data_IF_940341427313
#
_entry.id   IF_940341427313
#
_cell.length_a   1.000
_cell.length_b   1.000
_cell.length_c   1.000
_cell.angle_alpha   90.00
_cell.angle_beta   90.00
_cell.angle_gamma   90.00
#
_symmetry.space_group_name_H-M   'P 1'
#
loop_
_entity.id
_entity.type
_entity.pdbx_description
1 polymer ?
#
# COMPACT_ATOMS: atom_id res chain seq x y z
N UNK A 1 3.34 96.53 -12.75
CA UNK A 1 2.94 96.19 -11.53
C UNK A 1 2.38 94.58 -11.79
N UNK A 2 2.95 93.37 -10.51
CA UNK A 2 1.89 92.41 -10.35
C UNK A 2 2.18 91.04 -10.82
N UNK A 3 3.72 91.04 -10.49
CA UNK A 3 4.30 89.62 -10.22
C UNK A 3 3.18 88.34 -9.47
N UNK A 4 3.30 87.36 -9.80
CA UNK A 4 3.07 85.95 -9.12
C UNK A 4 3.08 84.99 -9.71
N UNK A 5 3.98 84.85 -8.69
CA UNK A 5 4.87 83.39 -8.59
C UNK A 5 3.67 81.91 -8.86
N UNK A 6 3.51 81.26 -9.91
CA UNK A 6 2.86 79.94 -9.31
C UNK A 6 3.95 79.02 -9.57
N UNK A 7 3.89 78.53 -7.75
CA UNK A 7 4.26 77.34 -7.48
C UNK A 7 3.63 75.98 -8.28
N UNK A 8 4.49 75.17 -8.77
CA UNK A 8 4.14 73.91 -9.57
C UNK A 8 3.88 73.06 -8.08
N UNK A 9 3.04 72.43 -8.08
CA UNK A 9 2.89 71.13 -6.32
C UNK A 9 3.19 70.42 -7.81
N UNK A 10 4.19 69.86 -7.45
CA UNK A 10 4.46 68.05 -7.78
C UNK A 10 3.51 67.03 -7.44
N UNK A 11 2.61 66.25 -8.08
CA UNK A 11 2.04 65.09 -7.42
C UNK A 11 3.20 63.89 -7.84
N UNK A 12 3.91 63.94 -6.71
CA UNK A 12 4.65 62.62 -6.75
C UNK A 12 3.44 61.15 -6.61
N UNK A 13 2.95 60.87 -7.19
CA UNK A 13 2.02 59.47 -7.37
C UNK A 13 2.87 58.63 -7.15
N UNK A 14 2.93 58.07 -5.56
CA UNK A 14 3.45 56.65 -5.56
C UNK A 14 2.53 55.58 -5.75
N UNK A 15 2.89 54.70 -6.93
CA UNK A 15 2.45 53.55 -7.66
C UNK A 15 2.73 52.54 -6.27
N UNK A 16 2.31 52.18 -5.39
CA UNK A 16 2.25 51.20 -4.55
C UNK A 16 2.23 49.45 -5.54
N UNK A 17 2.92 49.31 -6.05
CA UNK A 17 3.01 47.93 -6.28
C UNK A 17 2.68 46.70 -5.49
N UNK A 18 1.29 46.70 -5.43
CA UNK A 18 0.87 45.24 -4.67
C UNK A 18 1.26 44.03 -5.04
N UNK A 19 2.44 43.44 -4.70
CA UNK A 19 2.97 41.82 -4.70
C UNK A 19 1.92 41.43 -4.03
N UNK A 20 1.27 40.94 -4.60
CA UNK A 20 0.70 39.55 -4.05
C UNK A 20 1.55 38.34 -4.44
N UNK A 21 1.97 38.33 -3.33
CA UNK A 21 2.86 37.08 -3.03
C UNK A 21 1.85 35.84 -3.06
N UNK A 22 1.39 35.15 -3.82
CA UNK A 22 0.65 33.77 -4.00
C UNK A 22 1.60 32.96 -3.65
N UNK A 23 1.35 32.80 -2.43
CA UNK A 23 2.14 31.46 -1.51
C UNK A 23 1.54 30.42 -2.19
N UNK A 24 1.71 29.76 -3.97
CA UNK A 24 1.17 28.44 -3.41
C UNK A 24 1.49 27.47 -2.49
N UNK A 25 0.41 27.22 -1.48
CA UNK A 25 0.45 25.90 -0.59
C UNK A 25 0.47 24.96 -1.10
N UNK A 26 1.92 24.54 -0.97
CA UNK A 26 2.57 23.03 -2.03
C UNK A 26 1.90 21.99 -0.45
N UNK A 27 0.65 21.91 -0.68
CA UNK A 27 0.06 20.41 -0.57
C UNK A 27 1.12 19.39 -0.23
N UNK A 28 1.40 18.96 0.78
CA UNK A 28 2.47 17.55 0.90
C UNK A 28 1.69 16.36 -0.12
N UNK A 29 1.75 16.19 -1.41
CA UNK A 29 1.13 14.94 -2.32
C UNK A 29 1.80 13.93 -0.64
N UNK A 30 1.03 13.02 -1.00
CA UNK A 30 1.04 11.65 -0.23
C UNK A 30 1.63 10.89 -0.99
N UNK A 31 3.43 11.13 -0.55
CA UNK A 31 4.72 9.65 -1.13
C UNK A 31 4.44 8.38 -1.50
N UNK A 32 4.13 8.10 -2.36
CA UNK A 32 3.78 6.71 -2.00
C UNK A 32 5.07 6.08 -1.24
N UNK A 33 4.84 5.42 0.16
CA UNK A 33 5.43 4.71 0.84
C UNK A 33 6.47 3.76 -0.35
N UNK A 34 7.59 4.10 -0.25
CA UNK A 34 8.48 2.96 -0.99
C UNK A 34 8.83 1.64 0.05
N UNK A 35 8.54 0.23 -0.73
CA UNK A 35 8.42 -1.15 0.19
C UNK A 35 9.70 -0.91 0.96
N UNK A 36 10.01 -1.24 1.82
CA UNK A 36 11.24 -1.29 2.57
C UNK A 36 11.88 -2.31 2.37
N UNK A 37 13.13 -2.00 2.42
CA UNK A 37 14.06 -3.73 2.32
C UNK A 37 13.83 -4.25 3.50
N UNK A 38 13.25 -4.64 4.30
CA UNK A 38 12.86 -5.78 5.13
C UNK A 38 11.82 -6.49 4.80
N UNK A 39 11.18 -6.17 3.42
CA UNK A 39 10.19 -7.11 2.97
C UNK A 39 10.65 -7.92 2.11
N UNK A 40 11.64 -7.47 1.38
CA UNK A 40 12.62 -8.11 0.90
C UNK A 40 12.82 -9.50 0.90
N UNK A 41 12.82 -10.63 -0.10
CA UNK A 41 13.52 -12.03 0.32
C UNK A 41 12.59 -13.34 0.55
N UNK A 42 12.96 -14.40 0.99
CA UNK A 42 11.88 -15.65 1.10
C UNK A 42 11.15 -15.61 2.03
N UNK A 43 10.06 -15.58 2.32
CA UNK A 43 8.92 -15.86 3.19
C UNK A 43 8.34 -17.54 3.64
N UNK A 44 8.50 -17.87 4.63
CA UNK A 44 7.76 -19.01 4.64
C UNK A 44 6.57 -19.41 4.97
N UNK A 45 5.73 -19.67 5.09
CA UNK A 45 4.33 -20.09 6.02
C UNK A 45 5.01 -20.98 7.41
N UNK A 46 4.27 -20.72 8.17
CA UNK A 46 4.22 -21.26 9.75
C UNK A 46 3.35 -21.76 10.13
N UNK A 47 2.48 -22.83 9.60
CA UNK A 47 0.82 -23.45 10.07
C UNK A 47 0.89 -23.75 11.50
N UNK A 48 1.65 -23.91 12.14
CA UNK A 48 1.48 -24.53 13.57
C UNK A 48 1.13 -23.14 14.25
N UNK A 49 1.95 -21.75 13.65
CA UNK A 49 1.76 -20.39 14.81
C UNK A 49 0.48 -19.81 13.89
N UNK A 50 -0.19 -20.06 12.82
CA UNK A 50 -1.47 -19.54 11.63
C UNK A 50 -2.54 -19.94 12.62
N UNK A 51 -3.83 -18.97 12.50
CA UNK A 51 -4.91 -19.59 12.84
C UNK A 51 -6.20 -19.33 11.51
N UNK A 52 -6.61 -20.22 11.26
CA UNK A 52 -7.81 -20.19 10.60
C UNK A 52 -9.14 -20.68 11.19
N UNK A 53 -10.35 -19.20 10.78
CA UNK A 53 -11.72 -18.86 11.12
C UNK A 53 -12.49 -18.88 10.62
N UNK A 54 -13.37 -19.86 9.75
CA UNK A 54 -13.53 -21.44 10.14
C UNK A 54 -12.69 -22.57 8.78
N UNK A 55 -12.09 -23.15 10.45
CA UNK A 55 -11.40 -24.43 9.04
C UNK A 55 -9.96 -24.97 9.49
N UNK A 56 -9.53 -25.68 8.30
CA UNK A 56 -8.27 -25.93 8.56
C UNK A 56 -7.62 -25.01 7.65
N UNK A 57 -6.13 -25.13 8.16
CA UNK A 57 -5.09 -24.58 6.89
C UNK A 57 -5.46 -24.76 5.62
N UNK A 58 -5.55 -24.08 4.28
CA UNK A 58 -6.03 -24.27 2.86
C UNK A 58 -5.07 -24.61 2.41
N UNK A 59 -3.55 -24.45 3.33
CA UNK A 59 -2.12 -24.68 2.22
C UNK A 59 -1.63 -25.64 3.58
N UNK A 60 -0.85 -26.57 3.14
CA UNK A 60 0.19 -27.41 3.62
C UNK A 60 1.32 -26.62 4.24
N UNK A 61 1.79 -26.18 3.11
CA UNK A 61 3.17 -24.99 2.69
C UNK A 61 2.76 -24.11 2.12
N UNK A 62 3.25 -22.85 2.44
CA UNK A 62 3.28 -21.62 1.21
C UNK A 62 4.57 -20.94 1.86
N UNK A 63 5.14 -20.09 0.41
CA UNK A 63 5.96 -19.38 0.29
C UNK A 63 5.45 -18.21 -0.76
N UNK A 64 6.24 -16.90 0.24
CA UNK A 64 6.12 -15.62 -0.32
C UNK A 64 7.62 -15.60 -0.63
N UNK A 65 7.66 -15.14 -2.02
CA UNK A 65 9.29 -14.31 -2.82
C UNK A 65 8.69 -13.01 -2.58
N UNK A 66 9.72 -12.15 -2.35
CA UNK A 66 9.15 -10.63 -2.17
C UNK A 66 10.32 -10.27 -2.66
N UNK A 67 10.81 -9.13 -4.11
CA UNK A 67 11.49 -8.78 -5.03
C UNK A 67 11.44 -6.92 -5.14
N UNK A 68 12.37 -6.29 -5.15
CA UNK A 68 12.32 -5.10 -5.45
C UNK A 68 11.69 -5.21 -7.01
N UNK A 69 10.37 -3.93 -7.56
CA UNK A 69 9.86 -3.86 -8.59
C UNK A 69 10.03 -2.13 -9.11
N UNK A 70 9.85 -1.78 -10.35
CA UNK A 70 10.03 -0.50 -10.57
C UNK A 70 10.58 0.53 -10.06
N UNK A 71 11.77 0.78 -8.77
CA UNK A 71 12.19 1.39 -8.34
C UNK A 71 11.77 1.81 -7.08
N UNK A 72 10.42 1.43 -6.60
CA UNK A 72 9.77 2.27 -5.26
C UNK A 72 8.47 0.90 -5.24
N UNK A 73 8.63 -0.04 -5.69
CA UNK A 73 7.54 -0.94 -5.95
C UNK A 73 7.51 -2.33 -5.47
N UNK A 74 7.26 -3.31 -5.45
CA UNK A 74 7.89 -4.88 -5.02
C UNK A 74 6.75 -5.85 -6.33
N UNK A 75 7.48 -6.39 -6.38
CA UNK A 75 6.93 -7.66 -6.81
C UNK A 75 6.84 -9.45 -5.76
N UNK A 76 5.77 -9.95 -5.80
CA UNK A 76 5.30 -10.76 -4.80
C UNK A 76 4.85 -11.94 -5.51
N UNK A 77 5.68 -12.97 -5.73
CA UNK A 77 5.61 -14.56 -6.11
C UNK A 77 4.59 -15.50 -4.78
N UNK A 78 3.90 -16.17 -5.10
CA UNK A 78 3.16 -16.61 -4.00
C UNK A 78 2.76 -18.48 -4.63
N UNK A 79 3.72 -18.84 -4.01
CA UNK A 79 3.79 -20.59 -4.26
C UNK A 79 2.93 -21.26 -3.11
N UNK A 80 1.52 -22.03 -3.28
CA UNK A 80 0.95 -22.45 -2.70
C UNK A 80 0.51 -23.55 -2.53
N UNK A 81 1.21 -25.09 -1.55
CA UNK A 81 0.96 -26.17 -1.57
C UNK A 81 -0.58 -27.03 -1.09
N UNK A 82 -1.23 -27.05 -1.87
CA UNK A 82 -3.14 -27.47 -0.85
C UNK A 82 -2.94 -28.89 -0.24
N UNK A 83 -3.62 -28.78 0.85
CA UNK A 83 -3.64 -30.20 1.57
C UNK A 83 -3.71 -31.79 0.45
N UNK A 84 -4.35 -31.57 -0.21
CA UNK A 84 -4.33 -32.64 -1.03
C UNK A 84 -3.30 -32.58 -2.19
N UNK A 85 -3.11 -32.38 -2.61
CA UNK A 85 -2.01 -31.61 -3.62
C UNK A 85 -2.66 -30.90 -4.60
N UNK A 86 -1.44 -30.34 -5.40
CA UNK A 86 -1.46 -29.38 -6.23
C UNK A 86 -0.81 -27.94 -6.14
N UNK A 87 -0.73 -27.15 -6.87
CA UNK A 87 0.48 -25.89 -6.76
C UNK A 87 -0.62 -25.40 -7.17
N UNK A 88 -0.69 -23.77 -6.48
CA UNK A 88 -1.00 -22.41 -7.15
C UNK A 88 0.45 -21.44 -7.07
N UNK A 89 0.22 -20.75 -8.01
CA UNK A 89 1.19 -19.92 -8.41
C UNK A 89 0.71 -18.66 -8.84
N UNK A 90 0.98 -17.26 -8.37
CA UNK A 90 0.41 -16.55 -8.30
C UNK A 90 1.61 -15.45 -8.29
N UNK A 91 1.51 -14.24 -9.12
CA UNK A 91 2.04 -13.03 -9.13
C UNK A 91 1.83 -11.45 -8.97
N UNK A 92 2.11 -11.07 -7.95
CA UNK A 92 1.72 -9.46 -8.06
C UNK A 92 2.52 -8.81 -8.31
N UNK A 93 2.56 -7.69 -8.81
CA UNK A 93 3.45 -6.41 -9.17
C UNK A 93 2.71 -4.87 -8.59
N UNK A 94 3.43 -4.09 -7.76
CA UNK A 94 2.80 -2.78 -7.92
C UNK A 94 3.69 -2.28 -6.62
N UNK A 95 2.61 -0.83 -6.06
CA UNK A 95 3.53 0.18 -5.36
C UNK A 95 2.47 0.54 -3.58
N UNK A 96 3.13 0.39 -2.81
CA UNK A 96 2.73 0.38 -1.82
C UNK A 96 1.91 2.09 -1.36
N UNK A 97 0.93 2.67 -2.65
CA UNK A 97 0.46 3.92 -2.41
C UNK A 97 -1.15 3.72 -2.76
N UNK A 98 -1.77 2.61 -2.20
CA UNK A 98 -3.07 2.47 -2.54
C UNK A 98 -4.00 2.26 -3.46
N UNK A 99 -2.97 1.92 -4.47
CA UNK A 99 -4.19 1.78 -5.83
C UNK A 99 -4.36 -0.10 -6.27
N UNK A 100 -5.03 0.35 -7.03
CA UNK A 100 -5.20 -2.04 -7.23
C UNK A 100 -4.33 -1.83 -8.66
N UNK A 101 -3.34 -3.22 -8.42
CA UNK A 101 -2.88 -3.83 -8.98
C UNK A 101 -3.30 -4.96 -9.15
N UNK A 102 -3.57 -5.71 -10.50
CA UNK A 102 -3.86 -7.23 -10.67
C UNK A 102 -2.79 -7.75 -10.33
N UNK A 103 -3.54 -8.94 -9.88
CA UNK A 103 -3.21 -10.71 -9.64
C UNK A 103 -3.04 -11.40 -11.03
N UNK A 104 -1.66 -12.05 -10.95
CA UNK A 104 -1.76 -12.82 -12.19
C UNK A 104 -1.78 -14.52 -11.72
N UNK A 105 -1.93 -14.65 -12.83
CA UNK A 105 -2.01 -16.00 -12.60
C UNK A 105 -3.40 -17.16 -11.76
N UNK A 106 -4.51 -16.69 -11.95
CA UNK A 106 -5.64 -16.30 -11.81
C UNK A 106 -6.86 -16.19 -12.66
N UNK A 107 -8.15 -17.12 -13.10
CA UNK A 107 -8.65 -16.33 -14.09
C UNK A 107 -9.76 -15.42 -13.60
N UNK A 108 -9.76 -14.88 -12.53
CA UNK A 108 -10.55 -14.23 -12.18
C UNK A 108 -10.00 -12.49 -11.99
N UNK A 109 -10.65 -11.72 -12.38
CA UNK A 109 -10.53 -10.01 -11.74
C UNK A 109 -10.18 -9.74 -10.48
N UNK A 110 -9.48 -9.98 -10.00
CA UNK A 110 -8.72 -9.81 -9.04
C UNK A 110 -7.48 -8.91 -8.73
N UNK A 111 -7.74 -7.82 -7.81
CA UNK A 111 -6.77 -6.64 -7.40
C UNK A 111 -6.34 -6.70 -5.76
N UNK A 112 -5.16 -6.30 -5.72
CA UNK A 112 -4.59 -5.69 -4.85
C UNK A 112 -3.94 -4.55 -4.38
N UNK A 113 -4.36 -3.53 -3.33
CA UNK A 113 -3.94 -2.28 -2.89
C UNK A 113 -3.48 -2.57 -1.45
N UNK A 114 -2.16 -2.13 -1.49
CA UNK A 114 -1.02 -2.12 -0.33
C UNK A 114 -1.27 -0.43 0.20
N UNK A 115 -1.74 -0.56 1.68
CA UNK A 115 -1.00 1.02 1.78
C UNK A 115 -0.33 0.85 2.90
N UNK A 116 0.75 1.85 3.71
CA UNK A 116 0.97 2.03 5.00
C UNK A 116 0.28 2.61 5.95
N UNK A 117 -0.47 2.07 7.13
CA UNK A 117 -0.99 2.55 8.10
C UNK A 117 0.07 3.19 9.02
N UNK A 118 0.72 2.36 9.25
CA UNK A 118 1.79 2.94 10.64
C UNK A 118 3.55 2.56 10.04
N UNK A 119 4.56 3.04 10.56
CA UNK A 119 5.49 2.36 10.26
C UNK A 119 5.31 0.99 10.83
N UNK A 120 5.75 0.28 10.03
CA UNK A 120 5.90 -1.56 9.86
C UNK A 120 4.85 -2.03 9.67
N UNK A 121 3.73 -1.46 9.40
CA UNK A 121 2.15 -2.24 9.47
C UNK A 121 1.88 -1.53 8.16
N UNK A 122 0.72 -2.09 7.50
CA UNK A 122 0.57 -2.64 5.93
C UNK A 122 -1.18 -2.81 6.37
N UNK A 123 -2.09 -1.89 5.58
CA UNK A 123 -3.52 -2.80 5.00
C UNK A 123 -3.05 -3.08 3.40
N UNK A 124 -3.47 -4.31 3.07
CA UNK A 124 -4.25 -4.72 2.42
C UNK A 124 -5.83 -4.77 2.05
N UNK A 125 -6.11 -4.17 0.22
CA UNK A 125 -7.34 -4.44 0.20
C UNK A 125 -7.36 -4.80 -1.19
N UNK A 126 -8.30 -6.38 -0.69
CA UNK A 126 -7.99 -7.43 -1.87
C UNK A 126 -9.65 -7.20 -2.88
N UNK A 127 -10.05 -7.23 -4.20
CA UNK A 127 -10.90 -6.95 -4.98
C UNK A 127 -11.01 -8.05 -5.85
N UNK A 128 -12.35 -8.43 -5.63
CA UNK A 128 -12.80 -8.83 -6.91
C UNK A 128 -14.15 -8.56 -8.01
N UNK A 129 -13.59 -9.05 -9.04
CA UNK A 129 -14.56 -8.07 -10.01
C UNK A 129 -14.85 -6.50 -9.61
N UNK A 130 -13.76 -6.01 -9.22
CA UNK A 130 -13.94 -4.36 -8.56
C UNK A 130 -14.70 -4.24 -7.12
N UNK A 131 -14.92 -5.69 -6.20
CA UNK A 131 -15.69 -5.67 -5.32
C UNK A 131 -14.81 -6.03 -4.21
N UNK A 132 -14.81 -5.36 -2.50
CA UNK A 132 -13.82 -5.62 -1.90
C UNK A 132 -14.19 -7.30 -1.50
N UNK A 133 -13.57 -7.80 -1.59
CA UNK A 133 -13.89 -9.74 -1.12
C UNK A 133 -12.87 -9.43 0.26
N UNK A 134 -12.15 -9.15 0.94
CA UNK A 134 -11.52 -9.46 1.79
C UNK A 134 -10.31 -8.15 2.08
N UNK A 135 -9.94 -8.12 3.22
CA UNK A 135 -8.84 -7.31 3.72
C UNK A 135 -7.68 -7.58 4.65
N UNK A 136 -6.43 -7.34 4.78
CA UNK A 136 -5.59 -7.52 5.46
C UNK A 136 -4.56 -6.75 6.43
N UNK A 137 -4.43 -6.80 7.26
CA UNK A 137 -3.24 -6.36 8.00
C UNK A 137 -1.91 -7.01 8.43
N UNK A 138 -0.95 -6.35 7.53
CA UNK A 138 0.77 -7.13 7.26
C UNK A 138 1.46 -6.35 8.87
N UNK A 139 1.96 -7.34 9.32
CA UNK A 139 2.78 -6.31 10.28
C UNK A 139 4.23 -7.39 10.44
N UNK A 140 5.36 -6.73 10.23
CA UNK A 140 7.03 -7.59 10.13
C UNK A 140 6.79 -6.98 11.67
N UNK A 141 7.69 -8.44 12.36
CA UNK A 141 8.74 -7.83 13.44
C UNK A 141 9.70 -7.34 13.47
N UNK A 142 10.23 -6.28 14.81
CA UNK A 142 10.79 -5.70 14.34
C UNK A 142 12.01 -5.52 14.16
N UNK A 143 12.90 -7.14 14.25
CA UNK A 143 13.98 -8.23 14.25
C UNK A 143 13.84 -7.89 12.71
N UNK A 144 12.68 -7.93 12.18
CA UNK A 144 12.49 -8.26 10.41
C UNK A 144 12.51 -9.91 9.65
N UNK A 145 12.32 -10.67 11.40
CA UNK A 145 12.13 -12.57 11.25
C UNK A 145 10.94 -12.97 10.56
N UNK A 146 9.92 -12.03 11.14
CA UNK A 146 8.51 -12.68 11.24
C UNK A 146 7.51 -11.63 10.55
N UNK A 147 6.38 -12.07 9.80
CA UNK A 147 5.62 -11.27 9.16
C UNK A 147 4.24 -12.04 9.25
N UNK A 148 3.68 -10.87 10.42
CA UNK A 148 2.09 -11.40 10.67
C UNK A 148 1.16 -11.01 9.31
N UNK A 149 0.23 -11.54 9.15
CA UNK A 149 -0.97 -11.21 8.17
C UNK A 149 -2.50 -12.20 8.64
N UNK A 150 -3.53 -10.47 9.43
CA UNK A 150 -4.55 -10.70 9.77
C UNK A 150 -5.18 -10.38 8.50
N UNK A 151 -6.43 -11.38 8.09
CA UNK A 151 -7.21 -11.31 6.81
C UNK A 151 -8.42 -11.45 7.53
N UNK A 152 -9.73 -10.40 6.88
CA UNK A 152 -10.87 -10.73 7.46
C UNK A 152 -11.80 -10.37 5.93
N UNK A 153 -12.24 -11.49 5.99
CA UNK A 153 -13.21 -11.10 4.64
C UNK A 153 -14.88 -12.23 4.66
N UNK A 154 -15.17 -12.45 3.90
CA UNK A 154 -16.53 -13.28 3.82
C UNK A 154 -16.09 -14.85 3.23
N UNK A 155 -16.65 -15.47 2.91
CA UNK A 155 -16.14 -17.42 2.23
C UNK A 155 -17.54 -17.16 0.98
N UNK A 156 -17.38 -17.98 0.40
CA UNK A 156 -18.35 -17.89 -0.82
C UNK A 156 -20.03 -18.36 -0.42
N UNK A 157 -20.19 -18.54 0.93
CA UNK A 157 -21.48 -18.49 1.25
C UNK A 157 -21.90 -16.94 1.91
N UNK A 158 -20.65 -16.16 2.29
CA UNK A 158 -20.97 -14.99 2.38
C UNK A 158 -20.82 -14.67 4.06
N UNK A 159 -19.95 -15.90 4.83
CA UNK A 159 -20.13 -16.22 6.38
C UNK A 159 -18.55 -15.14 6.75
N UNK A 160 -18.24 -14.50 7.68
CA UNK A 160 -17.51 -14.27 8.01
C UNK A 160 -16.13 -14.50 8.41
N UNK A 161 -15.27 -14.51 8.03
CA UNK A 161 -13.83 -15.43 8.27
C UNK A 161 -12.65 -14.57 8.42
N UNK A 162 -11.49 -14.91 9.51
CA UNK A 162 -10.87 -14.70 10.04
C UNK A 162 -9.52 -15.50 9.83
N UNK A 163 -8.33 -15.24 9.52
CA UNK A 163 -7.33 -15.99 8.95
C UNK A 163 -5.54 -14.87 9.83
N UNK A 164 -5.25 -15.65 10.94
CA UNK A 164 -4.01 -15.07 11.39
C UNK A 164 -3.33 -16.20 10.78
N UNK A 165 -1.96 -15.28 9.86
CA UNK A 165 -1.28 -16.50 8.89
C UNK A 165 0.41 -15.92 9.24
N UNK A 166 1.24 -16.84 10.20
CA UNK A 166 2.41 -16.30 10.57
C UNK A 166 3.80 -16.47 9.41
N UNK A 167 4.04 -15.82 8.69
CA UNK A 167 5.29 -16.31 8.13
C UNK A 167 6.85 -16.10 8.34
N UNK A 168 7.63 -16.87 8.14
CA UNK A 168 8.81 -17.22 8.59
C UNK A 168 10.22 -16.50 7.57
N UNK A 169 11.49 -15.94 7.89
CA UNK A 169 11.66 -15.43 7.21
C UNK A 169 12.46 -16.72 6.53
N UNK A 170 13.17 -17.35 5.36
CA UNK A 170 14.17 -18.13 5.13
C UNK A 170 15.63 -17.45 5.06
#
# INVERSE_FOLDING_TARGET
MGSRSLQAVAFLRTLSALIACLALAAFPRPSAAQTPSSWFGAWSLNVARSTYDPGPPPYKRATYTIEPWGGDGMKVIYEMVHPRGGVTHLEWQGRIDGKDYPLQGIDASVTYAYSQVSPGVYETIVKMGGRVAAKSKVALSADGSTMTTTTSGVDSAGRPVTTITVYERK
#
